data_IF_112155631441
#
_entry.id   IF_112155631441
#
_cell.length_a   1.000
_cell.length_b   1.000
_cell.length_c   1.000
_cell.angle_alpha   90.00
_cell.angle_beta   90.00
_cell.angle_gamma   90.00
#
_symmetry.space_group_name_H-M   'P 1'
#
loop_
_entity.id
_entity.type
_entity.pdbx_description
1 polymer ?
#
# COMPACT_ATOMS: atom_id res chain seq x y z
N UNK A 1 -14.80 18.98 -45.84
CA UNK A 1 -13.92 17.98 -44.95
C UNK A 1 -13.47 18.45 -43.77
N UNK A 2 -13.97 18.82 -42.19
CA UNK A 2 -13.56 18.67 -41.23
C UNK A 2 -13.27 17.28 -40.28
N UNK A 3 -12.44 16.73 -40.87
CA UNK A 3 -12.38 15.43 -39.59
C UNK A 3 -12.53 16.13 -38.22
N UNK A 4 -13.43 15.41 -37.59
CA UNK A 4 -13.80 15.58 -35.97
C UNK A 4 -12.94 14.29 -34.95
N UNK A 5 -11.82 14.71 -34.78
CA UNK A 5 -10.97 14.51 -34.42
C UNK A 5 -11.76 13.89 -32.83
N UNK A 6 -12.44 13.00 -33.14
CA UNK A 6 -13.24 12.22 -31.49
C UNK A 6 -11.80 11.91 -30.87
N UNK A 7 -11.79 12.90 -29.79
CA UNK A 7 -10.53 12.61 -28.91
C UNK A 7 -11.62 11.72 -27.79
N UNK A 8 -11.30 10.25 -27.90
CA UNK A 8 -11.90 9.53 -27.05
C UNK A 8 -11.15 9.86 -25.12
N UNK A 9 -11.48 10.89 -24.48
CA UNK A 9 -11.30 11.46 -23.21
C UNK A 9 -11.51 9.72 -22.63
N UNK A 10 -10.77 9.00 -22.09
CA UNK A 10 -10.87 8.37 -21.15
C UNK A 10 -11.03 9.04 -19.85
N UNK A 11 -12.55 9.20 -19.23
CA UNK A 11 -12.73 9.38 -18.16
C UNK A 11 -12.34 8.36 -17.10
N UNK A 12 -11.30 8.22 -16.69
CA UNK A 12 -10.96 7.22 -15.86
C UNK A 12 -10.85 8.25 -14.64
N UNK A 13 -12.04 7.46 -14.30
CA UNK A 13 -12.36 8.70 -13.34
C UNK A 13 -12.05 7.54 -11.80
N UNK A 14 -10.34 8.29 -11.41
CA UNK A 14 -10.20 7.57 -10.37
C UNK A 14 -10.22 9.61 -9.56
N UNK A 15 -11.61 9.45 -8.41
CA UNK A 15 -11.91 9.84 -7.80
C UNK A 15 -10.45 10.48 -6.96
N UNK A 16 -9.48 11.33 -6.88
CA UNK A 16 -8.68 11.86 -6.83
C UNK A 16 -8.52 11.64 -5.10
N UNK A 17 -7.94 10.73 -3.75
CA UNK A 17 -7.93 10.99 -2.71
C UNK A 17 -6.78 12.06 -2.16
N UNK A 18 -6.11 12.52 -2.89
CA UNK A 18 -5.39 13.64 -2.47
C UNK A 18 -6.86 14.90 -1.92
N UNK A 19 -8.33 14.63 -2.10
CA UNK A 19 -8.61 15.92 -1.42
C UNK A 19 -9.03 15.37 0.27
N UNK A 20 -8.11 14.28 0.77
CA UNK A 20 -8.75 14.00 1.65
C UNK A 20 -7.30 14.07 2.72
N UNK A 21 -6.04 13.59 2.15
CA UNK A 21 -5.14 13.66 2.89
C UNK A 21 -3.54 14.32 2.99
N UNK A 22 -4.23 15.43 2.10
CA UNK A 22 -3.01 16.61 2.38
C UNK A 22 -1.38 16.23 1.39
N UNK A 23 -1.18 17.11 1.66
CA UNK A 23 0.40 16.81 0.61
C UNK A 23 1.48 16.15 0.93
N UNK A 24 1.47 15.19 2.24
CA UNK A 24 2.42 14.52 2.65
C UNK A 24 2.82 13.37 2.34
N UNK A 25 2.33 12.42 1.57
CA UNK A 25 2.45 11.49 1.43
C UNK A 25 2.35 10.93 -0.45
N UNK A 26 3.00 11.60 -1.48
CA UNK A 26 2.84 11.64 -3.14
C UNK A 26 4.38 10.67 -2.96
N UNK A 27 3.80 9.64 -2.47
CA UNK A 27 4.52 8.03 -3.44
C UNK A 27 3.55 7.21 -3.18
N UNK A 28 2.33 6.59 -4.19
CA UNK A 28 1.51 5.92 -4.61
C UNK A 28 1.37 4.64 -3.86
N UNK A 29 0.55 4.62 -2.38
CA UNK A 29 -0.15 3.92 -1.64
C UNK A 29 -1.35 3.23 -2.64
N UNK A 30 -1.26 2.56 -3.05
CA UNK A 30 -2.16 1.75 -3.62
C UNK A 30 -3.21 1.12 -2.96
N UNK A 31 -4.65 0.64 -3.44
CA UNK A 31 -5.23 0.21 -2.81
C UNK A 31 -5.40 -0.98 -2.46
N UNK A 32 -4.56 -1.67 -2.34
CA UNK A 32 -4.41 -3.24 -2.59
C UNK A 32 -3.12 -3.11 -1.10
N UNK A 33 -2.10 -1.93 -0.90
CA UNK A 33 -1.60 -2.31 0.45
C UNK A 33 -1.68 -2.12 1.41
N UNK A 34 -1.04 -2.39 1.90
CA UNK A 34 -1.24 -2.69 3.52
C UNK A 34 -0.72 -2.02 4.50
N UNK A 35 -1.87 -1.30 5.92
CA UNK A 35 -1.02 -0.37 7.21
C UNK A 35 -0.79 -1.80 7.85
N UNK A 36 0.33 -1.48 8.73
CA UNK A 36 0.41 -1.99 10.04
C UNK A 36 1.74 -1.93 10.38
N UNK A 37 1.01 -1.19 11.79
CA UNK A 37 1.79 -0.68 12.84
C UNK A 37 1.86 0.13 12.67
N UNK A 38 1.08 1.43 11.54
CA UNK A 38 1.22 2.87 11.12
C UNK A 38 2.25 3.32 9.84
N UNK A 39 2.71 1.90 9.31
CA UNK A 39 3.25 2.41 8.19
C UNK A 39 3.14 1.57 6.96
N UNK A 40 2.85 1.61 5.45
CA UNK A 40 2.40 1.43 4.59
C UNK A 40 3.38 0.25 3.86
N UNK A 41 3.11 -0.80 3.47
CA UNK A 41 3.20 -1.30 2.68
C UNK A 41 3.09 -2.06 1.24
N UNK A 42 3.88 -2.49 0.48
CA UNK A 42 3.31 -2.55 -0.67
C UNK A 42 2.85 -3.85 -0.97
N UNK A 43 2.00 -3.82 -1.57
CA UNK A 43 1.43 -5.17 -2.08
C UNK A 43 1.97 -6.08 -2.88
N UNK A 44 2.31 -7.42 -2.02
CA UNK A 44 3.56 -8.27 -2.30
C UNK A 44 4.55 -7.98 -1.34
N UNK A 45 4.93 -7.11 -0.91
CA UNK A 45 5.97 -6.97 -0.27
C UNK A 45 6.45 -7.89 0.96
N UNK A 46 7.17 -8.50 1.53
CA UNK A 46 7.84 -8.89 2.56
C UNK A 46 8.62 -7.99 3.78
N UNK A 47 8.31 -8.27 5.01
CA UNK A 47 8.66 -7.29 5.66
C UNK A 47 9.03 -8.34 7.14
N UNK A 48 9.85 -7.67 8.14
CA UNK A 48 9.96 -8.65 9.37
C UNK A 48 9.44 -7.52 10.18
N UNK A 49 8.30 -8.47 11.57
CA UNK A 49 7.72 -8.10 12.71
C UNK A 49 8.82 -8.71 13.93
N UNK A 50 9.41 -8.27 14.39
CA UNK A 50 10.15 -9.14 15.39
C UNK A 50 11.15 -9.80 14.84
N UNK A 51 10.70 -11.32 15.53
CA UNK A 51 11.39 -12.53 14.20
C UNK A 51 10.36 -13.02 13.40
N UNK A 52 8.98 -12.18 13.27
CA UNK A 52 8.46 -13.25 12.04
C UNK A 52 8.26 -12.52 10.86
N UNK A 53 8.22 -13.60 9.91
CA UNK A 53 8.38 -12.97 8.32
C UNK A 53 6.87 -12.65 8.24
N UNK A 54 6.46 -11.69 7.83
CA UNK A 54 5.05 -10.92 7.54
C UNK A 54 5.02 -10.74 5.87
N UNK A 55 4.04 -10.93 4.91
CA UNK A 55 3.32 -10.55 3.59
C UNK A 55 2.66 -9.34 3.82
N UNK A 56 2.34 -8.29 3.37
CA UNK A 56 1.42 -7.86 2.56
C UNK A 56 0.63 -8.35 1.32
N UNK A 57 -0.18 -8.91 1.58
CA UNK A 57 -1.59 -9.45 0.41
C UNK A 57 -3.22 -8.47 0.23
N UNK A 58 -3.44 -7.81 -0.81
CA UNK A 58 -4.51 -6.91 -0.74
C UNK A 58 -5.23 -6.89 0.28
N UNK A 59 -4.48 -5.66 1.10
CA UNK A 59 -4.85 -4.85 2.16
C UNK A 59 -5.12 -5.93 3.35
N UNK A 60 -4.55 -7.34 3.65
CA UNK A 60 -4.16 -8.21 4.69
C UNK A 60 -2.86 -8.23 4.85
N UNK A 61 -2.33 -8.07 5.96
CA UNK A 61 -0.98 -8.54 6.66
C UNK A 61 -0.92 -9.91 7.04
N UNK A 62 -0.19 -11.06 6.54
CA UNK A 62 -0.31 -12.28 7.41
C UNK A 62 1.28 -12.59 7.61
N UNK A 63 1.58 -13.03 8.95
CA UNK A 63 2.47 -13.13 9.63
C UNK A 63 2.78 -14.66 9.89
N UNK A 64 4.11 -15.19 9.70
CA UNK A 64 4.48 -16.40 10.67
C UNK A 64 4.12 -16.32 12.02
N UNK A 65 3.84 -17.55 12.96
CA UNK A 65 4.00 -17.67 14.36
C UNK A 65 4.96 -18.15 15.15
N UNK A 66 6.45 -17.69 14.61
CA UNK A 66 7.23 -18.05 15.74
C UNK A 66 7.29 -17.64 16.83
N UNK A 67 7.33 -18.26 17.91
CA UNK A 67 7.63 -17.59 19.33
C UNK A 67 9.16 -16.54 19.64
N UNK A 68 9.05 -15.55 19.64
CA UNK A 68 10.09 -14.59 18.89
C UNK A 68 10.45 -15.14 20.97
N UNK A 69 11.87 -14.77 21.20
CA UNK A 69 12.46 -14.37 22.62
C UNK A 69 12.79 -13.65 23.06
N UNK A 70 12.28 -13.40 24.15
CA UNK A 70 12.72 -11.50 24.36
C UNK A 70 13.73 -11.84 24.34
N UNK A 71 14.64 -10.36 23.71
CA UNK A 71 16.09 -9.78 24.17
C UNK A 71 15.99 -9.67 25.44
N UNK A 72 16.70 -10.34 26.31
CA UNK A 72 17.08 -10.35 27.49
C UNK A 72 17.62 -9.52 27.12
N UNK A 73 17.41 -7.69 28.66
CA UNK A 73 18.08 -6.94 28.71
C UNK A 73 19.28 -6.94 29.54
N UNK A 74 20.42 -7.69 29.02
CA UNK A 74 21.87 -7.66 29.51
C UNK A 74 22.48 -6.54 30.49
#
# INVERSE_FOLDING_TARGET
>A
LTTLTIVASRHNSIESLDKIYGPELSTSVSKEDCEFNGQYYMNGQIFMDDCNYCGCAYKQVTCTAMLCHTREPG
#
